data_IF_507195630171
#
_entry.id   IF_507195630171
#
_cell.length_a   1.000
_cell.length_b   1.000
_cell.length_c   1.000
_cell.angle_alpha   90.00
_cell.angle_beta   90.00
_cell.angle_gamma   90.00
#
_symmetry.space_group_name_H-M   'P 1'
#
loop_
_entity.id
_entity.type
_entity.pdbx_description
1 polymer ?
#
# COMPACT_ATOMS: atom_id res chain seq x y z
N UNK A 1 14.68 17.64 4.32
CA UNK A 1 13.70 19.65 3.74
C UNK A 1 13.71 19.33 1.62
N UNK A 2 15.28 19.30 1.49
CA UNK A 2 14.89 19.66 0.04
C UNK A 2 13.77 18.82 -0.74
N UNK A 3 13.99 17.71 -0.64
CA UNK A 3 13.03 17.14 -1.26
C UNK A 3 11.65 17.26 -1.60
N UNK A 4 11.27 18.01 -0.65
CA UNK A 4 9.52 17.82 -0.54
C UNK A 4 9.11 19.53 -1.05
N UNK A 5 10.27 20.49 -1.85
CA UNK A 5 10.20 21.22 -1.97
C UNK A 5 10.51 20.81 -3.93
N UNK A 6 11.03 19.94 -3.76
CA UNK A 6 11.23 19.29 -5.52
C UNK A 6 10.12 18.71 -5.95
N UNK A 7 9.71 18.06 -4.92
CA UNK A 7 8.51 17.21 -5.49
C UNK A 7 6.97 17.60 -5.63
N UNK A 8 7.23 19.05 -4.20
CA UNK A 8 5.96 20.17 -4.20
C UNK A 8 5.71 20.80 -5.78
N UNK A 9 6.78 21.32 -6.35
CA UNK A 9 6.79 21.93 -7.57
C UNK A 9 6.73 21.35 -9.11
N UNK A 10 6.78 20.24 -9.01
CA UNK A 10 6.74 18.98 -10.16
C UNK A 10 5.26 18.46 -9.93
N UNK A 11 4.72 18.32 -8.54
CA UNK A 11 3.03 18.07 -8.79
C UNK A 11 2.16 19.54 -9.13
N UNK A 12 2.55 20.49 -8.90
CA UNK A 12 2.36 21.91 -9.03
C UNK A 12 2.48 21.92 -10.49
N UNK A 13 3.43 21.76 -10.96
CA UNK A 13 4.05 21.89 -12.86
C UNK A 13 3.18 21.29 -13.48
N UNK A 14 2.83 19.67 -12.50
CA UNK A 14 2.04 18.50 -13.55
C UNK A 14 0.39 18.90 -13.78
N UNK A 15 -0.31 19.58 -12.35
CA UNK A 15 -1.25 19.96 -12.28
C UNK A 15 -1.90 21.03 -13.42
N UNK A 16 -0.69 21.78 -13.29
CA UNK A 16 -1.06 23.01 -14.13
C UNK A 16 -1.02 22.54 -15.75
N UNK A 17 -0.41 21.45 -16.34
CA UNK A 17 -0.20 21.25 -17.56
C UNK A 17 -1.58 20.28 -17.68
N UNK A 18 -2.12 19.00 -16.80
CA UNK A 18 -3.16 18.47 -17.15
C UNK A 18 -4.36 19.25 -16.70
N UNK A 19 -4.24 20.87 -16.07
CA UNK A 19 -5.69 21.21 -16.01
C UNK A 19 -5.42 22.30 -17.43
N UNK A 20 -4.47 22.68 -17.85
CA UNK A 20 -4.56 23.48 -19.24
C UNK A 20 -5.22 22.45 -20.21
N UNK A 21 -4.72 21.07 -20.48
CA UNK A 21 -4.89 20.01 -21.45
C UNK A 21 -6.45 19.51 -21.48
N UNK A 22 -7.00 19.68 -20.15
CA UNK A 22 -8.51 19.25 -20.33
C UNK A 22 -9.69 20.00 -20.12
N UNK A 23 -9.13 22.17 -19.46
CA UNK A 23 -9.88 22.55 -19.15
C UNK A 23 -9.67 24.05 -20.10
N UNK A 24 -8.90 23.90 -21.26
CA UNK A 24 -8.44 25.10 -21.66
C UNK A 24 -9.16 25.00 -23.09
N UNK A 25 -9.97 26.11 -23.55
CA UNK A 25 -11.26 26.25 -24.59
C UNK A 25 -10.26 26.42 -25.94
N UNK A 26 -9.38 26.10 -26.16
CA UNK A 26 -8.27 26.11 -27.32
C UNK A 26 -8.42 25.16 -28.21
N UNK A 27 -9.30 25.15 -29.18
CA UNK A 27 -9.36 23.64 -30.03
C UNK A 27 -8.34 24.00 -31.00
N UNK A 28 -7.29 24.21 -30.87
CA UNK A 28 -6.21 24.32 -31.62
C UNK A 28 -4.93 23.75 -31.51
N UNK A 29 -5.13 23.37 -30.25
CA UNK A 29 -4.31 21.87 -29.66
C UNK A 29 -4.11 20.82 -30.28
N UNK A 30 -3.37 20.25 -30.88
CA UNK A 30 -3.07 19.11 -32.28
C UNK A 30 -3.89 18.06 -31.13
N UNK A 31 -5.10 17.62 -31.54
CA UNK A 31 -5.74 16.70 -30.99
C UNK A 31 -5.37 15.04 -30.93
N UNK A 32 -4.66 14.80 -31.95
CA UNK A 32 -3.59 13.64 -31.91
C UNK A 32 -2.26 13.71 -31.19
N UNK A 33 -1.80 14.43 -30.38
CA UNK A 33 -0.82 14.97 -29.76
C UNK A 33 -1.89 14.43 -27.76
N UNK A 34 -2.78 14.67 -27.78
CA UNK A 34 -3.64 14.33 -26.30
C UNK A 34 -4.11 12.75 -26.24
N UNK A 35 -4.97 12.15 -27.43
CA UNK A 35 -5.38 11.02 -27.30
C UNK A 35 -5.32 9.84 -28.92
N UNK A 36 -4.85 8.80 -28.94
CA UNK A 36 -5.39 8.19 -30.51
C UNK A 36 -6.56 8.02 -31.14
N UNK A 37 -6.50 8.36 -31.75
CA UNK A 37 -8.00 8.03 -32.47
C UNK A 37 -8.79 6.91 -32.20
N UNK A 38 -7.75 5.55 -31.97
CA UNK A 38 -8.67 4.88 -31.72
C UNK A 38 -9.13 4.59 -30.30
N UNK A 39 -8.90 5.65 -29.37
CA UNK A 39 -9.68 5.99 -27.82
C UNK A 39 -10.39 6.61 -28.20
N UNK A 40 -10.36 7.44 -28.58
CA UNK A 40 -11.28 8.47 -29.09
C UNK A 40 -12.69 8.19 -29.41
N UNK A 41 -12.45 7.20 -30.41
CA UNK A 41 -13.34 6.73 -30.99
C UNK A 41 -14.30 5.91 -30.42
N UNK A 42 -13.72 4.99 -29.18
CA UNK A 42 -14.28 3.96 -28.26
C UNK A 42 -14.81 4.98 -26.85
N UNK A 43 -14.12 6.25 -26.65
CA UNK A 43 -14.68 7.34 -25.70
C UNK A 43 -16.23 7.60 -26.17
N UNK A 44 -16.25 8.14 -27.55
CA UNK A 44 -17.51 8.41 -28.46
C UNK A 44 -18.55 7.40 -28.08
N UNK A 45 -18.39 6.18 -28.19
CA UNK A 45 -19.12 4.99 -28.53
C UNK A 45 -19.77 4.51 -27.07
N UNK A 46 -18.59 4.61 -25.98
CA UNK A 46 -19.18 4.51 -24.84
C UNK A 46 -19.41 5.54 -23.95
N UNK A 47 -19.74 6.95 -24.76
CA UNK A 47 -20.20 8.33 -24.03
C UNK A 47 -19.03 8.52 -22.42
N UNK A 48 -17.91 8.52 -23.20
CA UNK A 48 -17.04 9.49 -21.57
C UNK A 48 -16.97 10.44 -21.55
N UNK A 49 -16.82 10.83 -20.55
CA UNK A 49 -15.84 12.45 -20.44
C UNK A 49 -14.94 12.99 -20.96
N UNK A 50 -15.17 13.86 -22.44
CA UNK A 50 -13.78 13.91 -23.13
C UNK A 50 -12.87 15.45 -22.46
N UNK A 51 -12.19 15.45 -23.22
CA UNK A 51 -11.07 16.51 -22.65
C UNK A 51 -12.04 17.72 -23.34
N UNK A 52 -12.35 19.02 -22.71
CA UNK A 52 -13.07 20.07 -23.05
C UNK A 52 -14.44 19.83 -23.10
N UNK A 53 -14.91 18.97 -22.25
CA UNK A 53 -16.52 19.18 -21.97
C UNK A 53 -16.31 19.42 -20.58
N UNK A 54 -16.08 20.52 -20.85
CA UNK A 54 -16.53 21.54 -19.38
C UNK A 54 -18.16 22.21 -18.18
N UNK A 55 -18.87 21.21 -18.99
CA UNK A 55 -20.32 20.31 -18.23
C UNK A 55 -19.98 19.41 -17.40
N UNK A 56 -19.75 18.50 -17.52
CA UNK A 56 -18.89 17.38 -16.95
C UNK A 56 -17.84 17.34 -16.39
N UNK A 57 -17.15 18.71 -16.22
CA UNK A 57 -15.56 18.57 -15.55
C UNK A 57 -15.72 19.42 -14.63
N UNK A 58 -16.49 19.39 -13.75
CA UNK A 58 -16.78 20.30 -12.67
C UNK A 58 -15.14 20.93 -11.64
N UNK A 59 -14.49 19.97 -11.67
CA UNK A 59 -13.03 20.58 -11.60
C UNK A 59 -12.02 21.54 -11.51
N UNK A 60 -12.59 21.88 -13.54
CA UNK A 60 -12.28 22.98 -14.10
C UNK A 60 -12.21 24.49 -13.69
N UNK A 61 -13.46 24.33 -12.81
CA UNK A 61 -14.28 25.13 -11.93
C UNK A 61 -13.11 26.19 -10.58
N UNK A 62 -13.07 24.98 -9.96
CA UNK A 62 -12.79 25.06 -8.79
C UNK A 62 -10.67 25.72 -8.81
N UNK A 63 -11.12 26.50 -8.29
CA UNK A 63 -9.87 27.62 -7.92
C UNK A 63 -8.11 27.01 -7.00
N UNK A 64 -7.13 27.28 -7.98
CA UNK A 64 -5.85 26.31 -7.77
C UNK A 64 -5.44 26.71 -6.06
N UNK A 65 -5.33 26.11 -5.38
CA UNK A 65 -4.68 26.30 -3.78
C UNK A 65 -3.08 26.30 -4.03
N UNK A 66 -2.26 26.95 -4.00
CA UNK A 66 -0.87 26.86 -4.26
C UNK A 66 -0.08 26.47 -2.89
N UNK A 67 -0.56 26.53 -1.59
CA UNK A 67 -0.77 25.75 -0.43
C UNK A 67 -1.20 24.47 -0.35
N UNK A 68 -1.78 23.85 -1.12
CA UNK A 68 -2.15 22.52 -1.25
C UNK A 68 -1.91 22.19 -2.87
N UNK A 69 -0.69 21.35 -2.60
CA UNK A 69 -0.07 20.93 -3.78
C UNK A 69 -0.76 19.34 -4.31
N UNK A 70 -1.92 18.88 -4.04
CA UNK A 70 -2.85 17.76 -4.13
C UNK A 70 -3.52 19.05 -5.81
N UNK A 71 -3.27 18.24 -6.85
CA UNK A 71 -4.79 18.43 -7.95
C UNK A 71 -5.67 18.44 -7.98
N UNK A 72 -6.04 19.30 -8.05
CA UNK A 72 -7.46 20.28 -8.50
C UNK A 72 -8.54 18.70 -8.19
N UNK A 73 -7.96 18.27 -9.62
CA UNK A 73 -9.18 17.29 -10.28
C UNK A 73 -9.57 15.63 -9.39
N UNK A 74 -8.34 15.66 -8.83
CA UNK A 74 -7.25 14.38 -7.73
C UNK A 74 -8.68 14.27 -6.90
N UNK A 75 -8.73 15.20 -6.05
CA UNK A 75 -10.49 15.09 -4.80
C UNK A 75 -11.22 14.49 -5.71
N UNK A 76 -11.92 15.72 -6.93
CA UNK A 76 -12.69 15.09 -7.71
C UNK A 76 -13.01 14.08 -8.02
N UNK A 77 -12.00 13.21 -8.65
CA UNK A 77 -12.39 11.71 -9.27
C UNK A 77 -11.93 11.16 -8.61
N UNK A 78 -11.53 11.21 -7.07
CA UNK A 78 -11.53 10.45 -6.15
C UNK A 78 -12.91 9.85 -5.64
N UNK A 79 -13.56 11.05 -5.12
CA UNK A 79 -14.71 11.39 -4.68
C UNK A 79 -15.98 10.40 -5.74
N UNK A 80 -15.92 10.55 -7.14
CA UNK A 80 -16.84 10.26 -7.67
C UNK A 80 -16.34 9.12 -8.29
N UNK A 81 -15.49 8.16 -8.32
CA UNK A 81 -15.05 7.06 -8.80
C UNK A 81 -14.75 5.90 -8.04
N UNK A 82 -13.87 6.40 -6.46
CA UNK A 82 -13.38 5.93 -5.32
C UNK A 82 -13.88 5.72 -4.21
N UNK A 83 -15.04 6.85 -4.08
CA UNK A 83 -15.82 6.85 -3.27
C UNK A 83 -15.22 7.16 -1.55
N UNK A 84 -14.18 7.92 -2.00
CA UNK A 84 -13.00 7.90 -0.83
C UNK A 84 -14.03 8.82 1.04
N UNK A 85 -14.57 8.14 1.48
CA UNK A 85 -15.14 8.15 2.56
C UNK A 85 -14.47 7.79 3.69
N UNK A 86 -14.05 8.38 4.83
CA UNK A 86 -13.98 7.86 6.34
C UNK A 86 -14.93 6.33 6.05
N UNK A 87 -14.31 5.22 6.01
CA UNK A 87 -15.04 3.71 6.52
C UNK A 87 -16.28 3.67 5.36
N UNK A 88 -16.01 4.53 3.99
CA UNK A 88 -17.21 4.59 3.05
C UNK A 88 -17.06 3.27 2.46
N UNK A 89 -15.63 2.15 2.70
CA UNK A 89 -15.68 1.22 2.16
C UNK A 89 -16.39 -0.47 2.87
N UNK A 90 -16.64 -0.12 4.18
CA UNK A 90 -16.69 -1.54 4.80
C UNK A 90 -18.03 -1.90 4.62
N UNK A 91 -18.08 -2.46 3.48
CA UNK A 91 -19.22 -3.05 2.54
C UNK A 91 -19.13 -4.45 3.08
N UNK A 92 -19.71 -5.28 2.89
CA UNK A 92 -20.45 -7.06 2.83
C UNK A 92 -19.64 -7.86 2.12
N UNK A 93 -19.89 -6.84 0.93
CA UNK A 93 -19.19 -7.51 -0.35
C UNK A 93 -17.97 -7.46 -0.76
N UNK A 94 -17.01 -6.82 0.32
CA UNK A 94 -16.13 -6.84 0.60
C UNK A 94 -15.18 -7.92 1.64
N UNK A 95 -15.76 -8.30 2.32
CA UNK A 95 -15.76 -8.90 3.44
C UNK A 95 -14.43 -10.63 2.90
N UNK A 96 -14.76 -10.71 1.58
CA UNK A 96 -13.46 -11.74 1.46
C UNK A 96 -11.99 -11.31 1.39
N UNK A 97 -12.18 -9.70 0.99
CA UNK A 97 -10.70 -9.11 1.11
C UNK A 97 -9.95 -8.69 2.29
N UNK A 98 -11.20 -8.11 3.61
CA UNK A 98 -10.89 -7.88 5.03
C UNK A 98 -10.57 -9.47 5.52
N UNK A 99 -10.96 -10.47 5.26
CA UNK A 99 -10.44 -12.12 5.66
C UNK A 99 -8.85 -12.29 4.82
N UNK A 100 -8.52 -12.10 4.12
CA UNK A 100 -7.25 -12.19 3.56
C UNK A 100 -6.05 -11.17 3.96
N UNK A 101 -6.70 -10.07 4.27
CA UNK A 101 -5.97 -8.63 4.76
C UNK A 101 -5.73 -9.06 6.59
N UNK A 102 -6.35 -9.76 7.21
CA UNK A 102 -6.34 -9.67 8.65
C UNK A 102 -5.27 -10.18 9.09
N UNK A 103 -4.70 -11.50 8.40
CA UNK A 103 -3.14 -12.03 8.83
C UNK A 103 -2.21 -11.02 9.13
N UNK A 104 -2.32 -9.90 7.43
CA UNK A 104 -0.71 -8.99 7.60
C UNK A 104 -1.32 -7.79 8.58
N UNK A 105 -2.79 -7.45 8.96
CA UNK A 105 -2.89 -6.49 9.95
C UNK A 105 -2.15 -6.65 11.31
N UNK A 106 -2.75 -8.23 11.74
CA UNK A 106 -2.35 -9.16 13.04
C UNK A 106 -0.88 -8.83 12.93
N UNK A 107 -0.29 -9.36 11.79
CA UNK A 107 1.44 -8.97 11.98
C UNK A 107 1.86 -8.08 12.36
N UNK A 108 1.70 -6.88 11.81
CA UNK A 108 1.99 -5.66 12.35
C UNK A 108 1.42 -5.19 13.60
N UNK A 109 0.33 -5.28 14.09
CA UNK A 109 -0.21 -4.93 15.42
C UNK A 109 0.83 -6.07 16.03
N UNK A 110 1.07 -7.59 16.09
CA UNK A 110 2.17 -7.99 17.12
C UNK A 110 3.23 -7.35 17.06
N UNK A 111 3.69 -7.39 16.24
CA UNK A 111 5.52 -7.00 15.79
C UNK A 111 5.25 -5.60 16.71
N UNK A 112 4.56 -4.74 16.40
CA UNK A 112 4.61 -3.30 16.90
C UNK A 112 4.26 -3.50 18.54
N UNK A 113 3.42 -4.34 18.78
CA UNK A 113 2.94 -4.23 20.55
C UNK A 113 4.60 -5.15 20.88
N UNK A 114 5.04 -6.57 20.34
CA UNK A 114 6.14 -7.03 20.78
C UNK A 114 7.18 -5.56 21.03
N UNK A 115 7.61 -5.04 20.05
CA UNK A 115 8.67 -3.69 19.90
C UNK A 115 8.69 -2.91 20.58
N UNK A 116 7.15 -2.50 21.00
CA UNK A 116 6.75 -1.41 22.42
C UNK A 116 6.89 -1.95 23.33
N UNK A 117 6.40 -3.52 23.61
CA UNK A 117 7.47 -3.81 25.06
C UNK A 117 8.85 -4.08 25.35
N UNK A 118 9.32 -4.65 24.28
CA UNK A 118 10.45 -4.45 24.34
C UNK A 118 11.56 -3.35 24.45
N UNK A 119 11.47 -2.38 24.35
CA UNK A 119 11.90 -0.83 24.05
C UNK A 119 10.92 -0.38 25.30
N UNK A 120 9.78 -0.12 26.31
CA UNK A 120 9.52 -0.30 27.59
C UNK A 120 10.43 -1.12 28.41
N UNK A 121 10.33 -2.21 28.45
CA UNK A 121 11.46 -3.00 29.30
C UNK A 121 13.27 -2.64 29.54
N UNK A 122 13.40 -2.04 27.83
CA UNK A 122 14.72 -1.87 28.39
C UNK A 122 14.94 -0.22 28.75
N UNK A 123 14.47 0.35 27.95
CA UNK A 123 14.45 2.23 28.22
C UNK A 123 14.21 2.90 28.80
N UNK A 124 12.69 2.28 29.56
CA UNK A 124 11.74 3.40 30.12
C UNK A 124 10.88 4.04 29.23
N UNK A 125 9.63 4.67 29.63
CA UNK A 125 8.56 5.46 28.57
C UNK A 125 8.96 6.98 28.27
N UNK A 126 10.41 7.36 28.87
CA UNK A 126 10.90 8.40 28.38
C UNK A 126 11.88 8.12 27.69
N UNK A 127 12.93 6.97 27.87
CA UNK A 127 13.93 6.33 26.99
C UNK A 127 13.55 5.80 25.64
N UNK A 128 12.68 5.25 25.50
CA UNK A 128 12.04 5.50 24.06
C UNK A 128 12.19 6.51 23.17
N UNK A 129 11.82 7.37 23.07
CA UNK A 129 11.34 8.91 22.47
C UNK A 129 13.12 9.19 22.32
N UNK A 130 14.36 9.05 23.11
CA UNK A 130 15.15 9.45 22.91
C UNK A 130 16.60 8.56 22.10
N UNK A 131 15.98 7.05 22.66
CA UNK A 131 16.32 6.23 21.77
C UNK A 131 16.76 5.92 20.42
N UNK A 132 15.30 6.53 20.25
CA UNK A 132 14.83 6.21 18.56
C UNK A 132 15.46 7.26 17.73
N UNK A 133 16.49 8.22 18.33
CA UNK A 133 17.77 9.22 17.60
C UNK A 133 18.67 8.34 17.52
N UNK A 134 19.23 7.93 18.54
CA UNK A 134 20.54 7.22 19.11
C UNK A 134 21.09 6.44 17.77
N UNK A 135 20.00 5.10 17.93
CA UNK A 135 20.31 3.74 17.57
C UNK A 135 19.76 3.70 16.50
N UNK A 136 20.90 3.45 15.38
CA UNK A 136 20.77 3.26 13.76
C UNK A 136 20.72 1.65 13.57
N UNK A 137 20.54 0.83 14.58
CA UNK A 137 19.55 -0.48 14.41
C UNK A 137 18.66 -0.60 14.67
N UNK A 138 17.60 0.67 15.10
CA UNK A 138 16.38 0.73 15.03
C UNK A 138 15.49 0.11 14.43
N UNK A 139 14.71 -0.98 14.97
CA UNK A 139 13.50 -0.84 14.23
C UNK A 139 12.50 -0.50 14.12
N UNK A 140 12.50 0.85 14.95
CA UNK A 140 11.60 1.84 15.06
C UNK A 140 10.61 2.36 14.02
N UNK A 141 11.59 3.20 12.96
CA UNK A 141 10.74 3.46 11.97
C UNK A 141 10.24 3.33 11.06
N UNK A 142 10.80 1.76 10.94
CA UNK A 142 10.50 1.12 9.82
C UNK A 142 8.41 0.77 10.63
N UNK A 143 8.27 0.61 12.18
CA UNK A 143 7.50 0.14 13.06
C UNK A 143 5.92 1.23 12.68
N UNK A 144 6.99 2.11 12.78
CA UNK A 144 5.88 3.61 12.61
C UNK A 144 5.55 3.80 11.56
N UNK A 145 6.17 3.54 10.66
CA UNK A 145 6.06 3.62 9.01
C UNK A 145 4.87 2.87 8.97
N UNK A 146 4.94 1.56 9.27
CA UNK A 146 4.16 0.61 8.62
C UNK A 146 2.49 0.66 9.58
N UNK A 147 2.47 1.34 11.00
CA UNK A 147 1.63 1.02 11.41
C UNK A 147 0.70 2.55 10.85
N UNK A 148 1.50 3.78 10.68
CA UNK A 148 0.54 5.07 10.03
C UNK A 148 0.12 4.70 8.73
N UNK A 149 1.21 3.58 7.77
CA UNK A 149 0.48 3.07 6.55
C UNK A 149 -1.22 1.99 7.02
N UNK A 150 -0.82 0.91 7.89
CA UNK A 150 -1.94 0.40 8.04
C UNK A 150 -3.36 1.23 8.68
N UNK A 151 -3.02 1.99 9.00
CA UNK A 151 -4.47 3.68 9.64
C UNK A 151 -4.73 4.02 8.81
N UNK A 152 -4.29 4.38 8.03
CA UNK A 152 -4.36 5.36 6.92
C UNK A 152 -5.25 4.40 5.66
N UNK A 153 -4.69 2.93 5.98
CA UNK A 153 -5.39 1.93 4.63
C UNK A 153 -7.04 1.80 5.37
N UNK A 154 -6.76 1.17 6.41
CA UNK A 154 -8.15 0.94 6.94
C UNK A 154 -9.54 2.05 7.03
N UNK A 155 -9.10 3.52 7.16
CA UNK A 155 -9.37 4.74 6.97
C UNK A 155 -10.09 4.73 5.54
N UNK A 156 -9.16 5.03 5.06
CA UNK A 156 -8.81 6.07 3.93
C UNK A 156 -8.77 4.99 2.46
N UNK A 157 -8.09 3.96 2.55
CA UNK A 157 -7.75 3.17 1.34
C UNK A 157 -8.73 1.90 1.60
N UNK A 158 -8.74 1.43 -0.10
CA UNK A 158 -9.20 -0.03 -0.41
C UNK A 158 -8.57 -1.23 0.70
N UNK A 159 -9.54 -1.75 0.71
CA UNK A 159 -8.40 -3.35 1.74
C UNK A 159 -7.81 -4.21 0.93
N UNK A 160 -8.25 -4.41 -0.38
CA UNK A 160 -7.71 -4.66 -1.41
C UNK A 160 -6.56 -4.42 -2.11
N UNK A 161 -5.94 -2.87 -1.61
CA UNK A 161 -4.61 -2.72 -1.71
C UNK A 161 -3.88 -2.29 -0.54
N UNK A 162 -4.19 -2.37 0.69
CA UNK A 162 -3.33 -2.83 2.68
C UNK A 162 -2.91 -3.53 2.11
N UNK A 163 -3.03 -5.05 2.04
CA UNK A 163 -1.83 -6.20 1.67
C UNK A 163 -0.57 -5.39 0.92
N UNK A 164 -0.54 -5.22 -0.54
CA UNK A 164 0.32 -4.54 -1.50
C UNK A 164 1.05 -3.24 -0.75
N UNK A 165 0.10 -2.37 0.08
CA UNK A 165 0.96 -1.32 0.62
C UNK A 165 2.01 -1.65 1.60
N UNK A 166 1.46 -2.68 2.56
CA UNK A 166 2.09 -3.08 3.38
C UNK A 166 3.56 -4.27 3.47
N UNK A 167 2.88 -4.94 2.64
CA UNK A 167 4.38 -5.87 2.18
C UNK A 167 5.67 -5.16 0.85
N UNK A 168 4.71 -3.94 0.07
CA UNK A 168 6.03 -3.25 -0.75
C UNK A 168 6.56 -2.24 -0.12
N UNK A 169 5.73 -1.46 0.76
CA UNK A 169 6.20 -0.13 1.30
C UNK A 169 6.92 -0.30 2.63
N UNK A 170 7.30 -1.28 3.58
CA UNK A 170 7.42 -1.41 4.32
C UNK A 170 8.14 -3.16 4.97
N UNK A 171 9.79 -2.75 5.03
CA UNK A 171 10.26 -3.99 5.32
C UNK A 171 9.71 -4.66 6.50
N UNK A 172 8.75 -4.02 7.88
CA UNK A 172 8.76 -4.08 9.23
C UNK A 172 8.11 -5.62 8.71
N UNK A 173 7.17 -5.75 8.00
CA UNK A 173 6.48 -7.39 7.97
C UNK A 173 7.11 -8.21 8.05
N UNK A 174 8.22 -8.33 6.95
CA UNK A 174 9.16 -9.70 6.71
C UNK A 174 10.17 -9.15 8.18
N UNK A 175 10.35 -8.29 8.72
CA UNK A 175 11.64 -8.15 9.78
C UNK A 175 10.71 -9.02 11.17
N UNK A 176 9.54 -8.95 11.25
CA UNK A 176 8.86 -9.35 12.38
C UNK A 176 8.20 -11.37 12.09
N UNK A 177 8.03 -11.55 10.82
CA UNK A 177 8.27 -12.66 10.48
C UNK A 177 9.32 -13.45 10.85
N UNK A 178 10.62 -12.69 9.85
CA UNK A 178 12.09 -12.96 10.46
C UNK A 178 12.01 -13.06 12.02
N UNK A 179 12.00 -12.59 12.81
CA UNK A 179 12.58 -12.50 14.06
C UNK A 179 11.44 -13.66 14.68
N UNK A 180 10.05 -13.58 14.49
CA UNK A 180 9.25 -14.92 14.95
C UNK A 180 9.72 -15.99 14.92
N UNK A 181 10.21 -16.54 13.12
CA UNK A 181 10.99 -17.78 12.58
C UNK A 181 11.67 -18.26 13.59
N UNK A 182 13.02 -17.48 13.73
CA UNK A 182 14.06 -16.91 14.28
C UNK A 182 13.89 -17.46 15.92
N UNK A 183 13.27 -17.19 16.50
CA UNK A 183 12.48 -17.37 17.77
C UNK A 183 12.28 -19.03 18.06
N UNK A 184 11.46 -19.22 16.82
CA UNK A 184 10.60 -20.67 17.07
C UNK A 184 10.88 -22.05 16.77
N UNK A 185 12.24 -21.95 15.49
CA UNK A 185 12.82 -22.41 14.97
C UNK A 185 13.97 -23.06 16.09
N UNK A 186 14.20 -24.60 16.40
CA UNK A 186 15.26 -25.21 16.82
C UNK A 186 16.40 -25.01 16.24
N UNK A 187 17.36 -24.61 16.65
CA UNK A 187 18.80 -24.74 15.87
C UNK A 187 19.10 -25.96 14.90
N UNK A 188 18.79 -26.08 13.56
CA UNK A 188 19.08 -26.93 12.85
C UNK A 188 19.81 -28.50 13.73
N UNK A 189 20.09 -29.59 14.05
CA UNK A 189 20.63 -30.02 14.27
C UNK A 189 21.24 -31.36 12.91
N UNK A 190 22.42 -31.35 13.22
CA UNK A 190 23.12 -32.32 12.44
C UNK A 190 22.63 -33.45 11.59
N UNK A 191 21.70 -34.14 12.35
CA UNK A 191 20.92 -35.02 11.70
C UNK A 191 19.99 -34.48 10.59
N UNK A 192 19.53 -33.15 10.75
CA UNK A 192 18.79 -32.30 9.63
C UNK A 192 19.16 -32.35 8.43
N UNK A 193 20.79 -32.02 8.43
CA UNK A 193 21.59 -32.07 7.26
C UNK A 193 22.19 -33.11 6.51
N UNK A 194 21.93 -34.40 7.19
CA UNK A 194 22.10 -35.17 6.80
C UNK A 194 21.69 -35.94 5.39
N UNK A 195 20.26 -36.24 5.30
CA UNK A 195 18.79 -35.66 4.54
C UNK A 195 18.01 -34.60 4.26
N UNK A 196 18.67 -33.83 3.63
CA UNK A 196 18.49 -32.35 3.37
C UNK A 196 16.81 -32.69 2.70
N UNK A 197 15.93 -32.43 2.98
CA UNK A 197 14.41 -32.44 2.38
C UNK A 197 14.57 -30.71 1.54
N UNK A 198 13.48 -30.95 0.40
CA UNK A 198 13.74 -29.62 -0.59
C UNK A 198 13.74 -28.46 0.32
N UNK A 199 13.24 -28.10 1.54
CA UNK A 199 13.39 -26.81 2.08
C UNK A 199 13.31 -27.68 3.44
N UNK A 200 14.23 -27.65 4.24
CA UNK A 200 14.40 -28.25 5.61
C UNK A 200 14.17 -27.46 6.74
N UNK A 201 14.20 -25.91 6.32
CA UNK A 201 13.67 -24.73 7.41
C UNK A 201 11.92 -24.42 7.14
N UNK A 202 11.14 -24.89 6.19
CA UNK A 202 10.10 -25.33 6.07
C UNK A 202 9.71 -26.54 6.54
N UNK A 203 9.94 -27.32 6.24
CA UNK A 203 9.38 -28.69 7.34
C UNK A 203 9.49 -28.57 8.77
N UNK A 204 10.72 -28.32 8.64
CA UNK A 204 10.61 -28.55 10.50
C UNK A 204 9.86 -27.14 11.32
N UNK A 205 9.55 -25.83 10.49
CA UNK A 205 8.51 -24.92 11.03
C UNK A 205 7.05 -25.77 11.17
N UNK A 206 6.74 -26.11 9.78
CA UNK A 206 5.55 -26.09 10.24
C UNK A 206 5.17 -27.52 10.68
N UNK A 207 6.05 -28.42 11.02
CA UNK A 207 6.11 -29.61 12.23
C UNK A 207 5.54 -29.39 13.89
N UNK A 208 6.05 -28.47 13.87
CA UNK A 208 6.48 -27.89 15.24
C UNK A 208 5.29 -27.61 16.09
N UNK A 209 4.40 -26.13 15.21
CA UNK A 209 2.94 -25.58 15.73
C UNK A 209 2.31 -26.07 14.55
N UNK A 210 0.69 -25.91 14.06
CA UNK A 210 -0.03 -25.36 13.83
C UNK A 210 -0.24 -24.37 13.14
N UNK A 211 -0.27 -22.71 14.01
CA UNK A 211 0.14 -21.59 14.20
C UNK A 211 1.00 -21.33 12.68
N UNK A 212 2.55 -22.23 13.11
CA UNK A 212 3.78 -21.87 11.73
C UNK A 212 3.28 -22.60 10.76
N UNK A 213 2.26 -23.69 10.38
CA UNK A 213 2.18 -23.85 9.19
C UNK A 213 0.90 -23.03 8.66
N UNK A 214 0.08 -22.54 9.45
CA UNK A 214 -1.37 -21.66 8.70
C UNK A 214 -0.11 -20.22 8.31
N UNK A 215 0.53 -19.83 9.15
CA UNK A 215 1.35 -18.78 8.50
C UNK A 215 1.77 -18.82 6.83
N UNK A 216 2.77 -20.34 7.20
CA UNK A 216 3.62 -20.92 6.24
C UNK A 216 2.38 -20.72 4.82
N UNK A 217 1.60 -21.17 5.06
CA UNK A 217 0.20 -21.33 4.43
C UNK A 217 -0.31 -20.30 3.67
N UNK A 218 -0.55 -19.29 4.59
CA UNK A 218 -0.79 -17.86 3.99
C UNK A 218 0.27 -16.98 3.26
N UNK A 219 1.29 -17.24 3.62
CA UNK A 219 2.41 -16.74 2.53
C UNK A 219 2.92 -17.10 1.31
N UNK A 220 2.78 -18.76 1.40
CA UNK A 220 2.99 -19.27 -0.27
C UNK A 220 1.57 -19.18 -0.73
N UNK A 221 0.60 -19.19 0.01
CA UNK A 221 -0.88 -18.64 -1.14
C UNK A 221 -0.83 -17.61 -0.96
N UNK A 222 -0.61 -16.44 -0.85
CA UNK A 222 -0.35 -15.19 -1.14
C UNK A 222 0.62 -15.17 -2.44
N UNK A 223 1.56 -15.71 -2.63
CA UNK A 223 2.57 -15.57 -3.34
C UNK A 223 1.94 -15.40 -4.46
N UNK A 224 1.27 -17.41 -4.33
CA UNK A 224 0.85 -18.55 -5.81
C UNK A 224 -0.13 -17.52 -6.16
N UNK A 225 -1.33 -17.24 -5.51
CA UNK A 225 -2.76 -16.71 -5.94
C UNK A 225 -2.36 -15.34 -6.06
N UNK A 226 -1.50 -14.62 -5.34
CA UNK A 226 -1.00 -13.28 -5.96
C UNK A 226 -0.78 -13.37 -7.40
N UNK A 227 0.28 -14.31 -7.43
CA UNK A 227 0.98 -13.93 -9.11
C UNK A 227 -0.30 -14.78 -10.24
N UNK A 228 -0.79 -15.48 -9.87
CA UNK A 228 -1.89 -16.15 -10.81
C UNK A 228 -3.40 -14.92 -10.87
N UNK A 229 -3.74 -14.29 -9.68
CA UNK A 229 -4.67 -12.83 -10.00
C UNK A 229 -4.04 -11.69 -11.06
N UNK A 230 -2.76 -11.24 -10.58
CA UNK A 230 -1.91 -10.60 -10.91
C UNK A 230 -1.69 -10.76 -12.66
N UNK A 231 -1.56 -12.02 -13.19
CA UNK A 231 -1.26 -12.07 -14.54
C UNK A 231 -2.32 -12.32 -14.87
N UNK A 232 -3.76 -12.28 -14.78
CA UNK A 232 -4.89 -12.50 -14.82
C UNK A 232 -5.57 -10.67 -15.09
N UNK A 233 -5.25 -9.38 -14.78
CA UNK A 233 -5.59 -8.39 -14.50
C UNK A 233 -6.80 -8.15 -13.65
N UNK A 234 -7.31 -8.72 -12.99
CA UNK A 234 -8.16 -8.90 -11.44
C UNK A 234 -7.68 -7.85 -10.77
N UNK A 235 -8.57 -7.08 -9.77
CA UNK A 235 -8.24 -6.26 -8.84
C UNK A 235 -7.72 -6.82 -7.25
N UNK A 236 -7.44 -8.06 -7.69
CA UNK A 236 -6.44 -8.91 -6.69
C UNK A 236 -5.44 -9.25 -7.31
N UNK A 237 -4.47 -8.06 -6.95
CA UNK A 237 -3.58 -7.45 -6.27
C UNK A 237 -2.78 -6.60 -6.46
#
# INVERSE_FOLDING_TARGET
>A
MICWGIFGSQVVSHDSRIHHSFCSRNITHNRTKLMPDAVYQYALQARLVLPHDLENLTWCREERNILYPIPSFYKHVQEKYWQVEPFGYWQLKKLPCFIIAAPAIFIVLYGSLFELDRLRTVHGLFGVILGTFHDANSTLPFMIHALVLTVLAIVLYNVEVLTRILFSSSPFVYLVIAQYMDRRTPLVTLDDIQYPTFLPFFTNFSRSHWVHALLLCYLLGYFYIGTLLHANWLPFT
#
